data_IF_198424016200
#
_entry.id   IF_198424016200
#
_cell.length_a   1.000
_cell.length_b   1.000
_cell.length_c   1.000
_cell.angle_alpha   90.00
_cell.angle_beta   90.00
_cell.angle_gamma   90.00
#
_symmetry.space_group_name_H-M   'P 1'
#
loop_
_entity.id
_entity.type
_entity.pdbx_description
1 polymer ?
#
# COMPACT_ATOMS: atom_id res chain seq x y z
N UNK A 1 -18.22 -32.52 -55.59
CA UNK A 1 -17.98 -32.44 -53.90
C UNK A 1 -17.04 -32.92 -52.79
N UNK A 2 -16.01 -33.43 -53.63
CA UNK A 2 -14.71 -33.77 -53.29
C UNK A 2 -13.84 -32.22 -52.25
N UNK A 3 -14.07 -31.19 -53.25
CA UNK A 3 -13.21 -29.89 -52.81
C UNK A 3 -13.85 -29.19 -51.15
N UNK A 4 -15.31 -29.55 -50.89
CA UNK A 4 -15.86 -28.77 -49.63
C UNK A 4 -15.40 -29.58 -48.79
N UNK A 5 -15.12 -31.11 -48.44
CA UNK A 5 -14.57 -31.88 -47.55
C UNK A 5 -13.68 -31.47 -46.94
N UNK A 6 -12.43 -31.54 -47.98
CA UNK A 6 -10.98 -31.19 -47.63
C UNK A 6 -11.06 -29.70 -46.84
N UNK A 7 -12.43 -28.34 -47.62
CA UNK A 7 -12.29 -27.34 -46.39
C UNK A 7 -12.46 -27.03 -44.97
N UNK A 8 -13.73 -28.38 -44.88
CA UNK A 8 -13.96 -28.77 -43.73
C UNK A 8 -13.28 -29.25 -42.66
N UNK A 9 -11.96 -30.37 -43.15
CA UNK A 9 -11.15 -30.62 -42.23
C UNK A 9 -10.35 -30.19 -42.02
N UNK A 10 -9.65 -29.12 -42.92
CA UNK A 10 -8.97 -27.75 -42.42
C UNK A 10 -9.31 -27.18 -41.39
N UNK A 11 -10.80 -26.56 -41.92
CA UNK A 11 -11.19 -25.45 -40.62
C UNK A 11 -11.38 -26.09 -39.19
N UNK A 12 -11.62 -27.41 -38.79
CA UNK A 12 -11.77 -28.56 -38.01
C UNK A 12 -10.62 -28.54 -37.40
N UNK A 13 -9.18 -28.77 -38.25
CA UNK A 13 -8.33 -29.14 -37.57
C UNK A 13 -7.28 -27.87 -37.41
N UNK A 14 -7.55 -26.49 -37.78
CA UNK A 14 -7.05 -25.42 -37.28
C UNK A 14 -7.68 -24.56 -36.15
N UNK A 15 -9.19 -24.46 -36.19
CA UNK A 15 -10.01 -24.26 -35.34
C UNK A 15 -9.68 -24.39 -34.06
N UNK A 16 -9.35 -25.42 -33.33
CA UNK A 16 -9.26 -26.21 -32.19
C UNK A 16 -7.48 -26.19 -31.44
N UNK A 17 -6.92 -25.76 -32.46
CA UNK A 17 -5.31 -25.25 -31.98
C UNK A 17 -5.34 -23.71 -32.14
N UNK A 18 -6.32 -22.89 -32.47
CA UNK A 18 -6.69 -21.47 -32.47
C UNK A 18 -7.27 -21.25 -31.19
N UNK A 19 -8.12 -22.29 -30.99
CA UNK A 19 -8.96 -22.31 -29.68
C UNK A 19 -7.72 -22.64 -28.09
N UNK A 20 -7.01 -23.33 -28.56
CA UNK A 20 -5.86 -23.50 -27.43
C UNK A 20 -4.82 -22.48 -26.98
N UNK A 21 -4.18 -21.74 -28.50
CA UNK A 21 -3.72 -20.64 -28.59
C UNK A 21 -4.45 -19.38 -27.51
N UNK A 22 -5.75 -19.05 -28.06
CA UNK A 22 -6.92 -17.91 -27.55
C UNK A 22 -6.60 -17.94 -25.94
N UNK A 23 -7.22 -19.75 -25.50
CA UNK A 23 -6.84 -20.09 -24.05
C UNK A 23 -5.35 -20.22 -23.08
N UNK A 24 -4.27 -19.82 -23.89
CA UNK A 24 -3.45 -20.15 -23.13
C UNK A 24 -3.21 -18.48 -22.98
N UNK A 25 -3.32 -17.59 -24.44
CA UNK A 25 -3.13 -16.13 -23.81
C UNK A 25 -3.83 -15.65 -22.58
N UNK A 26 -5.51 -16.17 -22.63
CA UNK A 26 -5.95 -15.55 -21.59
C UNK A 26 -5.48 -16.24 -20.30
N UNK A 27 -5.19 -17.16 -20.45
CA UNK A 27 -4.82 -17.96 -18.94
C UNK A 27 -3.30 -17.14 -18.70
N UNK A 28 -2.27 -16.57 -19.40
CA UNK A 28 -1.00 -15.81 -19.08
C UNK A 28 -1.84 -14.77 -19.28
N UNK A 29 -2.44 -14.29 -19.30
CA UNK A 29 -2.85 -12.46 -19.24
C UNK A 29 -3.99 -12.06 -17.95
N UNK A 30 -3.78 -13.49 -17.03
CA UNK A 30 -4.44 -13.16 -15.72
C UNK A 30 -3.20 -12.51 -14.82
N UNK A 31 -3.50 -11.60 -14.48
CA UNK A 31 -2.72 -10.39 -13.60
C UNK A 31 -2.48 -10.57 -12.36
N UNK A 32 -2.12 -11.04 -11.88
CA UNK A 32 -1.36 -11.42 -10.44
C UNK A 32 -1.11 -9.36 -10.08
N UNK A 33 -2.30 -9.30 -9.42
CA UNK A 33 -1.99 -7.81 -8.71
C UNK A 33 -0.96 -7.71 -8.01
N UNK A 34 0.19 -7.38 -8.14
CA UNK A 34 1.12 -7.62 -7.21
C UNK A 34 0.95 -7.16 -5.95
N UNK A 35 0.95 -7.70 -4.85
CA UNK A 35 0.60 -7.36 -3.51
C UNK A 35 1.58 -6.69 -3.01
N UNK A 36 1.33 -4.96 -2.39
CA UNK A 36 2.30 -4.01 -1.81
C UNK A 36 2.76 -4.36 -0.56
N UNK A 37 3.65 -3.69 -0.63
CA UNK A 37 4.62 -4.57 0.49
C UNK A 37 4.15 -4.38 2.38
N UNK A 38 2.72 -3.69 2.12
CA UNK A 38 2.17 -4.09 3.17
C UNK A 38 0.78 -4.28 2.85
N UNK A 39 0.23 -5.42 3.46
CA UNK A 39 -1.27 -6.08 3.21
C UNK A 39 -2.11 -4.69 3.43
N UNK A 40 -3.71 -4.87 3.33
CA UNK A 40 -4.49 -3.96 3.75
C UNK A 40 -4.50 -4.27 5.32
N UNK A 41 -4.74 -2.86 5.92
CA UNK A 41 -4.82 -3.21 7.26
C UNK A 41 -6.27 -2.37 7.78
N UNK A 42 -6.73 -2.25 9.02
CA UNK A 42 -7.91 -0.97 9.44
C UNK A 42 -6.82 -0.82 10.30
N UNK A 43 -7.54 0.55 10.31
CA UNK A 43 -7.48 1.91 11.52
C UNK A 43 -8.05 1.33 12.41
N UNK A 44 -7.34 1.95 13.90
CA UNK A 44 -7.82 1.69 15.15
C UNK A 44 -7.71 2.99 15.84
N UNK A 45 -8.75 3.12 16.92
CA UNK A 45 -8.66 4.38 18.45
C UNK A 45 -7.82 3.73 19.15
N UNK A 46 -7.64 4.67 20.11
CA UNK A 46 -6.87 4.81 21.16
C UNK A 46 -6.49 3.47 21.90
N UNK A 47 -7.89 3.20 22.30
CA UNK A 47 -8.53 1.37 23.06
C UNK A 47 -8.52 0.79 21.94
N UNK A 48 -8.18 0.80 20.67
CA UNK A 48 -7.59 -0.50 19.81
C UNK A 48 -8.46 -0.74 19.14
N UNK A 49 -10.13 0.33 18.95
CA UNK A 49 -11.16 -0.76 18.31
C UNK A 49 -10.94 -0.44 16.55
N UNK A 50 -11.61 -1.05 15.93
CA UNK A 50 -11.10 -0.77 14.71
C UNK A 50 -12.07 0.44 14.42
N UNK A 51 -11.93 1.44 13.41
CA UNK A 51 -12.81 2.30 13.05
C UNK A 51 -13.27 2.13 11.45
N UNK A 52 -13.88 1.93 10.97
CA UNK A 52 -14.52 1.62 10.19
C UNK A 52 -15.55 2.94 9.74
N UNK A 53 -14.77 3.79 8.19
CA UNK A 53 -15.46 4.62 7.75
C UNK A 53 -16.94 4.10 6.73
N UNK A 54 -17.02 2.96 6.42
CA UNK A 54 -18.22 2.59 5.26
C UNK A 54 -19.40 2.40 6.11
N UNK A 55 -19.12 1.38 7.23
CA UNK A 55 -20.54 1.31 8.64
C UNK A 55 -20.28 2.85 9.26
N UNK A 56 -19.66 3.36 9.75
CA UNK A 56 -19.46 4.55 10.34
C UNK A 56 -19.11 4.12 11.79
N UNK A 57 -18.99 2.48 11.92
CA UNK A 57 -18.07 2.44 13.09
C UNK A 57 -16.69 3.41 14.04
N UNK A 58 -17.20 4.36 14.80
CA UNK A 58 -15.85 4.76 15.21
C UNK A 58 -15.59 5.68 14.43
N UNK A 59 -16.10 6.40 13.35
CA UNK A 59 -15.51 7.24 12.30
C UNK A 59 -15.19 8.56 12.61
N UNK A 60 -15.85 8.68 13.79
CA UNK A 60 -15.78 10.00 14.29
C UNK A 60 -14.47 10.30 15.09
N UNK A 61 -13.86 8.94 15.51
CA UNK A 61 -12.79 9.07 16.59
C UNK A 61 -11.35 8.63 15.73
N UNK A 62 -10.67 9.72 16.43
CA UNK A 62 -8.74 10.03 15.71
C UNK A 62 -8.70 8.33 16.08
N UNK A 63 -7.67 8.26 14.69
CA UNK A 63 -6.94 6.77 14.69
C UNK A 63 -5.51 6.91 15.54
N UNK A 64 -5.13 6.14 16.16
CA UNK A 64 -3.91 5.53 16.76
C UNK A 64 -2.94 4.79 16.23
N UNK A 65 -2.00 6.15 15.91
CA UNK A 65 -0.95 5.50 15.44
C UNK A 65 0.09 4.01 16.14
N UNK A 66 0.11 4.17 17.53
CA UNK A 66 0.42 2.91 18.04
C UNK A 66 -0.34 1.91 18.03
N UNK A 67 -1.75 1.90 17.93
CA UNK A 67 -2.27 0.92 17.79
C UNK A 67 -2.26 0.33 15.98
N UNK A 68 -2.44 1.40 15.31
CA UNK A 68 -2.55 0.89 14.08
C UNK A 68 -1.20 0.58 13.34
N UNK A 69 -0.12 0.80 13.57
CA UNK A 69 1.06 1.11 13.29
C UNK A 69 2.23 -0.06 13.76
N UNK A 70 1.50 0.13 15.23
CA UNK A 70 2.22 -1.07 15.99
C UNK A 70 1.87 -2.57 15.94
N UNK A 71 0.91 -2.49 15.48
CA UNK A 71 0.63 -4.12 14.89
C UNK A 71 1.40 -4.84 13.95
N UNK A 72 2.00 -4.28 13.24
CA UNK A 72 2.71 -4.35 11.91
C UNK A 72 4.24 -4.17 12.00
N UNK A 73 4.81 -3.15 12.80
CA UNK A 73 5.84 -3.12 12.89
C UNK A 73 6.19 -2.53 14.37
N UNK A 74 7.23 -2.54 14.97
CA UNK A 74 7.69 -1.77 16.24
C UNK A 74 8.00 -0.26 16.36
N UNK A 75 6.68 -0.24 17.06
CA UNK A 75 5.98 1.12 17.05
C UNK A 75 7.51 2.26 17.66
N UNK A 76 7.85 2.25 18.77
CA UNK A 76 8.88 2.71 18.89
C UNK A 76 10.40 3.08 18.07
N UNK A 77 10.34 2.19 17.05
CA UNK A 77 11.32 2.11 15.94
C UNK A 77 10.38 2.91 14.85
N UNK A 78 9.62 3.32 14.51
CA UNK A 78 8.73 4.20 13.57
C UNK A 78 8.25 5.51 13.93
N UNK A 79 8.49 5.31 15.57
CA UNK A 79 8.40 7.20 15.72
C UNK A 79 9.87 7.67 15.51
N UNK A 80 11.39 6.97 15.52
CA UNK A 80 12.35 7.14 15.64
C UNK A 80 12.40 8.31 13.93
N UNK A 81 12.00 7.55 13.37
CA UNK A 81 11.60 8.36 11.94
C UNK A 81 11.58 10.01 12.07
N UNK A 82 12.42 10.65 10.75
CA UNK A 82 12.09 12.02 10.78
C UNK A 82 10.77 12.57 10.93
N UNK A 83 10.07 11.77 9.82
CA UNK A 83 9.15 12.19 9.45
C UNK A 83 8.19 12.22 11.00
N UNK A 84 8.30 11.64 12.05
CA UNK A 84 7.65 11.80 13.08
C UNK A 84 8.14 12.26 14.32
N UNK A 85 9.49 12.13 14.45
CA UNK A 85 10.29 13.13 15.36
C UNK A 85 10.82 14.33 15.18
N UNK A 86 10.76 14.87 13.78
CA UNK A 86 11.24 16.22 13.31
C UNK A 86 12.09 16.69 13.94
N UNK A 87 13.58 15.64 14.35
CA UNK A 87 14.78 15.90 14.55
C UNK A 87 14.57 16.70 16.11
N UNK A 88 13.49 16.23 16.75
CA UNK A 88 13.57 17.00 18.27
C UNK A 88 14.54 16.07 19.37
N UNK A 89 14.76 14.80 19.15
CA UNK A 89 15.75 13.98 19.74
C UNK A 89 17.19 14.83 19.50
N UNK A 90 17.20 15.59 18.77
CA UNK A 90 18.49 16.59 18.47
C UNK A 90 18.26 18.05 18.66
N UNK A 91 17.62 18.69 19.33
CA UNK A 91 17.05 19.98 19.83
C UNK A 91 17.85 20.32 20.93
N UNK A 92 18.33 21.88 20.60
CA UNK A 92 19.08 22.54 20.91
C UNK A 92 19.09 24.56 20.81
N UNK A 93 19.01 24.75 22.09
CA UNK A 93 19.32 26.43 21.95
C UNK A 93 19.80 26.70 20.61
N UNK A 94 21.47 26.45 20.58
CA UNK A 94 22.31 27.15 19.43
C UNK A 94 22.72 25.77 18.49
N UNK A 95 21.22 25.29 17.65
CA UNK A 95 21.51 24.73 16.63
C UNK A 95 21.66 25.25 15.24
N UNK A 96 21.03 26.53 15.30
CA UNK A 96 21.23 27.12 14.51
C UNK A 96 21.99 28.77 14.56
N UNK A 97 23.35 28.51 15.26
CA UNK A 97 23.06 30.08 16.10
C UNK A 97 23.22 31.78 15.65
N UNK A 98 22.76 31.62 14.49
CA UNK A 98 22.19 32.90 13.72
C UNK A 98 20.79 32.80 13.68
N UNK A 99 20.26 32.00 13.80
CA UNK A 99 18.86 31.51 13.84
C UNK A 99 18.07 30.94 15.15
N UNK A 100 17.99 31.92 16.51
CA UNK A 100 17.40 31.31 17.21
C UNK A 100 16.34 30.83 17.63
N UNK A 101 15.14 30.55 16.09
CA UNK A 101 13.87 30.38 16.43
C UNK A 101 14.39 28.79 15.85
N UNK A 102 15.36 28.68 15.24
CA UNK A 102 15.46 27.14 15.04
C UNK A 102 15.84 26.28 16.06
N UNK A 103 15.19 25.31 16.68
CA UNK A 103 16.20 24.20 17.43
C UNK A 103 16.43 22.78 17.24
N UNK A 104 15.83 22.72 15.99
CA UNK A 104 15.93 21.62 15.15
C UNK A 104 15.63 21.75 13.28
N UNK A 105 16.26 20.36 12.98
CA UNK A 105 15.75 20.49 11.32
C UNK A 105 14.23 20.51 11.22
N UNK A 106 13.48 20.48 12.11
CA UNK A 106 11.95 20.10 12.36
C UNK A 106 11.02 21.44 12.18
N UNK A 107 12.09 22.32 12.21
CA UNK A 107 11.69 24.00 12.20
C UNK A 107 10.68 24.06 13.72
N UNK A 108 11.21 23.54 14.76
CA UNK A 108 10.66 23.89 16.23
C UNK A 108 11.12 24.93 16.33
N UNK A 109 10.79 26.41 17.34
CA UNK A 109 11.46 27.33 17.55
C UNK A 109 11.53 27.07 19.17
N UNK A 110 12.31 27.54 20.02
CA UNK A 110 12.51 28.38 21.31
C UNK A 110 11.28 29.39 21.24
N UNK A 111 10.53 29.22 22.86
CA UNK A 111 9.66 30.35 23.25
C UNK A 111 10.60 31.43 23.31
#
# INVERSE_FOLDING_TARGET
>A
MQKLKSSVEIFRRYGIGWLWVAAFFLLCFTSVAAAGPCPPFYLKTDDGKIINPMSGDNADQPYSTRQTCGSCHPYEKIREGYHFDMGWKDARDNFIKDKPWFLTLGMTGGF
#
